data_IF_832049763320
#
_entry.id   IF_832049763320
#
_cell.length_a   1.000
_cell.length_b   1.000
_cell.length_c   1.000
_cell.angle_alpha   90.00
_cell.angle_beta   90.00
_cell.angle_gamma   90.00
#
_symmetry.space_group_name_H-M   'P 1'
#
loop_
_entity.id
_entity.type
_entity.pdbx_description
1 polymer ?
#
# COMPACT_ATOMS: atom_id res chain seq x y z
N UNK A 1 -22.56 -59.56 23.61
CA UNK A 1 -22.54 -59.22 25.14
C UNK A 1 -21.07 -59.26 25.35
N UNK A 2 -20.45 -57.89 25.97
CA UNK A 2 -18.93 -57.58 26.14
C UNK A 2 -17.67 -58.18 25.25
N UNK A 3 -16.57 -57.32 25.02
CA UNK A 3 -15.74 -56.59 25.07
C UNK A 3 -14.61 -56.01 24.12
N UNK A 4 -14.52 -54.47 24.26
CA UNK A 4 -12.86 -54.27 23.69
C UNK A 4 -12.14 -54.20 22.18
N UNK A 5 -11.55 -52.57 22.23
CA UNK A 5 -10.56 -52.26 21.54
C UNK A 5 -10.65 -52.76 20.01
N UNK A 6 -10.74 -51.59 18.85
CA UNK A 6 -9.55 -50.53 19.38
C UNK A 6 -10.00 -49.25 18.38
N UNK A 7 -9.80 -47.68 19.12
CA UNK A 7 -9.62 -46.80 18.31
C UNK A 7 -8.95 -46.63 17.01
N UNK A 8 -9.18 -46.50 15.98
CA UNK A 8 -8.64 -46.03 14.88
C UNK A 8 -8.81 -44.45 14.57
N UNK A 9 -8.26 -43.65 14.98
CA UNK A 9 -8.64 -42.47 14.30
C UNK A 9 -7.81 -42.19 13.24
N UNK A 10 -8.49 -42.15 12.33
CA UNK A 10 -7.88 -41.58 11.10
C UNK A 10 -7.68 -39.95 10.75
N UNK A 11 -6.67 -39.63 10.95
CA UNK A 11 -6.07 -38.53 11.09
C UNK A 11 -6.15 -38.42 9.41
N UNK A 12 -7.54 -37.73 8.90
CA UNK A 12 -7.41 -36.75 7.59
C UNK A 12 -5.98 -35.63 8.08
N UNK A 13 -4.84 -35.67 6.96
CA UNK A 13 -3.67 -34.74 6.89
C UNK A 13 -4.82 -33.77 5.88
N UNK A 14 -5.80 -32.59 6.53
CA UNK A 14 -6.24 -31.32 5.65
C UNK A 14 -4.64 -30.54 4.75
N UNK A 15 -4.97 -30.71 4.26
CA UNK A 15 -3.69 -30.10 3.30
C UNK A 15 -4.13 -28.22 3.80
N UNK A 16 -2.84 -27.56 4.67
CA UNK A 16 -3.22 -26.61 5.33
C UNK A 16 -3.23 -25.94 3.86
N UNK A 17 -3.96 -25.14 3.45
CA UNK A 17 -4.40 -24.11 2.73
C UNK A 17 -3.42 -22.82 3.17
N UNK A 18 -2.29 -22.43 1.76
CA UNK A 18 -1.25 -21.46 2.22
C UNK A 18 -2.39 -20.60 2.62
N UNK A 19 -1.98 -20.49 3.75
CA UNK A 19 -2.74 -18.73 4.42
C UNK A 19 -1.84 -17.69 3.51
N UNK A 20 -2.46 -17.34 2.39
CA UNK A 20 -1.83 -15.27 2.22
C UNK A 20 -1.73 -15.16 3.31
N UNK A 21 -0.71 -14.61 3.75
CA UNK A 21 -0.20 -13.87 4.41
C UNK A 21 -0.85 -12.08 4.13
N UNK A 22 -1.65 -11.44 4.79
CA UNK A 22 -2.76 -10.45 4.35
C UNK A 22 -1.89 -9.96 5.23
N UNK A 23 -0.56 -9.60 5.45
CA UNK A 23 0.51 -8.37 5.89
C UNK A 23 -0.58 -7.92 6.98
N UNK A 24 -1.45 -8.62 8.46
CA UNK A 24 -2.42 -7.76 9.30
C UNK A 24 -3.67 -7.04 8.84
N UNK A 25 -3.92 -7.41 7.70
CA UNK A 25 -5.07 -7.04 6.67
C UNK A 25 -6.58 -7.47 7.79
N UNK A 26 -7.05 -6.54 8.88
CA UNK A 26 -8.30 -7.37 9.24
C UNK A 26 -9.36 -7.20 8.38
N UNK A 27 -10.16 -8.01 8.24
CA UNK A 27 -11.24 -7.74 7.57
C UNK A 27 -12.08 -7.15 8.85
N UNK A 28 -12.28 -5.33 8.63
CA UNK A 28 -13.62 -4.68 9.47
C UNK A 28 -14.12 -5.16 8.68
N UNK A 29 -15.42 -5.11 9.18
CA UNK A 29 -17.29 -5.00 9.04
C UNK A 29 -17.08 -3.93 8.75
N UNK A 30 -17.46 -3.82 6.95
CA UNK A 30 -18.09 -2.62 6.79
C UNK A 30 -18.78 -1.36 7.37
N UNK A 31 -18.21 -0.81 8.48
CA UNK A 31 -18.72 0.48 9.32
C UNK A 31 -18.06 1.36 8.02
N UNK A 32 -19.76 2.17 7.53
CA UNK A 32 -18.98 3.73 6.80
C UNK A 32 -18.26 4.29 7.44
N UNK A 33 -16.84 4.00 7.04
CA UNK A 33 -16.23 5.38 7.27
C UNK A 33 -16.12 6.94 6.94
N UNK A 34 -16.52 7.62 7.63
CA UNK A 34 -16.60 9.16 7.30
C UNK A 34 -15.43 9.49 6.73
N UNK A 35 -16.03 10.03 5.40
CA UNK A 35 -14.75 10.64 4.79
C UNK A 35 -14.12 12.33 5.31
N UNK A 36 -12.74 12.17 4.89
CA UNK A 36 -11.58 12.75 5.51
C UNK A 36 -11.85 14.41 4.72
N UNK A 37 -12.00 14.22 3.36
CA UNK A 37 -12.03 15.16 2.23
C UNK A 37 -12.64 16.39 3.11
N UNK A 38 -11.89 17.47 3.41
CA UNK A 38 -12.18 18.74 3.78
C UNK A 38 -12.58 19.65 2.74
N UNK A 39 -12.21 19.87 1.25
CA UNK A 39 -11.99 20.40 0.34
C UNK A 39 -12.48 20.12 -0.61
N UNK A 40 -13.24 20.85 -1.98
CA UNK A 40 -13.48 20.48 -3.07
C UNK A 40 -12.44 19.40 -4.21
N UNK A 41 -12.26 18.69 -4.57
CA UNK A 41 -11.45 17.69 -5.44
C UNK A 41 -10.66 18.83 -6.09
N UNK A 42 -9.31 18.67 -6.43
CA UNK A 42 -9.01 19.71 -7.06
C UNK A 42 -9.27 19.65 -9.14
N UNK A 43 -9.57 18.73 -9.52
CA UNK A 43 -10.32 18.62 -10.79
C UNK A 43 -11.65 19.27 -11.04
N UNK A 44 -12.11 19.38 -9.83
CA UNK A 44 -13.91 20.41 -10.23
C UNK A 44 -13.39 21.49 -10.21
N UNK A 45 -12.64 22.23 -10.46
CA UNK A 45 -12.51 23.66 -10.18
C UNK A 45 -11.12 24.06 -11.28
N UNK A 46 -10.30 22.91 -11.65
CA UNK A 46 -8.76 23.08 -12.54
C UNK A 46 -9.73 23.71 -13.81
N UNK A 47 -8.70 24.13 -14.54
CA UNK A 47 -9.14 24.48 -15.90
C UNK A 47 -8.47 23.30 -16.93
N UNK A 48 -8.66 21.92 -16.98
CA UNK A 48 -7.54 21.40 -17.91
C UNK A 48 -6.95 21.68 -19.07
N UNK A 49 -7.40 22.64 -19.79
CA UNK A 49 -6.57 23.60 -21.15
C UNK A 49 -5.36 24.75 -20.35
N UNK A 50 -5.32 24.43 -18.85
CA UNK A 50 -4.05 25.46 -18.36
C UNK A 50 -3.43 24.60 -17.96
N UNK A 51 -3.36 23.26 -18.23
CA UNK A 51 -2.61 22.07 -16.96
C UNK A 51 -1.09 22.21 -18.32
N UNK A 52 -0.06 22.02 -17.90
CA UNK A 52 0.85 21.78 -19.04
C UNK A 52 1.53 20.89 -19.40
N UNK A 53 1.67 20.60 -20.68
CA UNK A 53 1.75 19.73 -21.99
C UNK A 53 2.52 18.51 -21.21
N UNK A 54 3.48 18.80 -20.62
CA UNK A 54 4.40 18.04 -19.58
C UNK A 54 4.43 18.42 -18.15
N UNK A 55 4.75 17.44 -17.18
CA UNK A 55 4.90 18.07 -15.86
C UNK A 55 5.13 16.55 -14.87
N UNK A 56 7.14 17.06 -14.68
CA UNK A 56 7.87 16.58 -14.12
C UNK A 56 8.50 16.98 -12.86
N UNK A 57 8.31 16.31 -11.69
CA UNK A 57 8.39 16.95 -10.13
C UNK A 57 10.13 16.71 -10.33
N UNK A 58 10.83 15.58 -11.00
CA UNK A 58 12.24 15.37 -10.53
C UNK A 58 12.90 16.28 -11.66
N UNK A 59 12.37 17.76 -12.30
CA UNK A 59 13.02 18.46 -13.35
C UNK A 59 12.16 19.94 -13.14
N UNK A 60 11.98 20.38 -12.03
CA UNK A 60 11.48 22.06 -11.81
C UNK A 60 12.32 22.88 -12.05
N UNK A 61 12.92 23.30 -13.51
CA UNK A 61 14.02 23.95 -13.42
C UNK A 61 15.12 23.95 -13.26
N UNK A 62 15.05 22.26 -13.41
CA UNK A 62 16.67 22.33 -12.90
C UNK A 62 16.53 21.77 -11.28
N UNK A 63 15.69 21.72 -11.06
CA UNK A 63 15.41 21.18 -9.32
C UNK A 63 14.74 20.09 -9.63
N UNK A 64 15.34 18.69 -8.93
CA UNK A 64 14.16 17.64 -8.42
C UNK A 64 13.97 17.84 -6.68
N UNK A 65 12.65 17.75 -6.90
CA UNK A 65 11.66 17.35 -5.50
C UNK A 65 11.02 15.67 -5.16
N UNK A 66 11.81 15.04 -6.11
CA UNK A 66 11.06 13.55 -5.73
C UNK A 66 12.41 13.51 -4.72
N UNK A 67 11.93 12.33 -4.10
CA UNK A 67 12.53 11.52 -2.99
C UNK A 67 13.63 10.70 -4.27
N UNK A 68 14.70 9.96 -3.08
CA UNK A 68 15.55 8.73 -3.45
C UNK A 68 14.91 7.42 -3.87
N UNK A 69 15.28 7.21 -5.07
CA UNK A 69 15.21 5.52 -5.33
C UNK A 69 15.17 4.18 -4.17
N UNK A 70 14.11 4.02 -3.71
CA UNK A 70 14.38 2.50 -2.92
C UNK A 70 14.81 1.37 -3.46
N UNK A 71 15.21 0.59 -2.65
CA UNK A 71 14.99 -0.77 -3.32
C UNK A 71 14.43 -2.03 -2.25
N UNK A 72 13.55 -2.47 -2.19
CA UNK A 72 12.58 -3.47 -1.19
C UNK A 72 13.28 -4.50 -1.44
N UNK A 73 14.06 -4.93 -2.36
CA UNK A 73 14.64 -6.21 -1.93
C UNK A 73 16.02 -6.83 -1.39
N UNK A 74 16.98 -5.83 -0.96
CA UNK A 74 17.62 -6.12 0.34
C UNK A 74 17.85 -5.17 1.22
N UNK A 75 18.84 -5.79 2.34
CA UNK A 75 19.11 -7.33 2.15
C UNK A 75 18.50 -8.56 1.62
N UNK A 76 17.16 -8.48 1.90
CA UNK A 76 16.51 -9.64 1.86
C UNK A 76 15.42 -9.58 1.36
N UNK A 77 14.26 -10.04 0.08
CA UNK A 77 13.62 -9.87 -0.69
C UNK A 77 12.47 -10.10 0.48
N UNK A 78 11.67 -8.39 0.19
CA UNK A 78 10.25 -7.82 0.95
C UNK A 78 9.44 -7.54 0.13
N UNK A 79 8.16 -8.01 -0.43
CA UNK A 79 6.98 -7.51 -1.16
C UNK A 79 6.87 -6.42 -0.41
N UNK A 80 7.48 -4.99 0.32
CA UNK A 80 7.02 -3.82 0.54
C UNK A 80 6.66 -2.64 -0.33
N UNK A 81 6.56 -3.05 -1.37
CA UNK A 81 6.22 -2.20 -2.27
C UNK A 81 5.06 -1.09 -2.17
N UNK A 82 3.94 -1.25 -1.53
CA UNK A 82 2.97 -0.42 -0.93
C UNK A 82 3.28 0.22 -0.05
N UNK A 83 4.11 -0.05 1.20
CA UNK A 83 4.91 0.85 2.08
C UNK A 83 6.01 1.78 1.36
N UNK A 84 6.80 1.33 0.68
CA UNK A 84 7.35 1.99 0.05
C UNK A 84 6.71 3.15 -0.87
N UNK A 85 6.01 3.16 -2.50
CA UNK A 85 5.44 3.40 -2.71
C UNK A 85 4.52 4.92 -2.39
N UNK A 86 4.10 4.41 -0.64
CA UNK A 86 3.04 5.34 0.02
C UNK A 86 4.16 6.40 0.64
N UNK A 87 5.12 5.81 0.72
CA UNK A 87 5.67 6.86 2.06
C UNK A 87 6.47 8.16 0.72
N UNK A 88 6.99 7.33 0.08
CA UNK A 88 7.98 8.28 -0.91
C UNK A 88 7.03 9.15 -1.64
N UNK A 89 5.56 8.76 -2.30
CA UNK A 89 4.72 9.82 -2.65
C UNK A 89 4.47 10.87 -1.44
N UNK A 90 4.11 10.47 -0.37
CA UNK A 90 3.77 11.40 1.05
C UNK A 90 5.03 12.49 1.14
N UNK A 91 6.24 11.95 1.37
CA UNK A 91 7.53 12.26 0.70
C UNK A 91 8.01 13.69 0.09
N UNK A 92 7.33 13.42 -1.19
CA UNK A 92 7.69 14.07 -2.59
C UNK A 92 6.61 15.57 -2.25
N UNK A 93 5.36 15.00 -1.84
CA UNK A 93 4.16 16.20 -1.92
C UNK A 93 5.12 16.83 -0.42
N UNK A 94 5.60 16.61 0.69
CA UNK A 94 6.26 17.23 1.58
C UNK A 94 7.35 18.07 1.12
N UNK A 95 8.04 17.73 0.01
CA UNK A 95 9.56 18.26 -0.54
C UNK A 95 8.40 19.53 -1.32
N UNK A 96 7.16 18.95 -2.52
CA UNK A 96 6.86 19.89 -3.09
C UNK A 96 6.22 21.31 -1.93
N UNK A 97 5.65 21.09 -1.06
CA UNK A 97 4.86 22.17 0.02
C UNK A 97 6.24 23.29 0.70
N UNK A 98 7.60 22.46 1.16
CA UNK A 98 8.40 22.87 1.37
C UNK A 98 9.62 23.61 -0.17
N UNK A 99 8.69 23.12 -0.73
CA UNK A 99 10.85 23.61 -2.28
C UNK A 99 11.33 23.11 -2.17
N UNK A 100 11.74 21.84 -1.55
CA UNK A 100 12.82 21.15 -1.78
C UNK A 100 13.70 21.41 -0.68
N UNK A 101 13.46 21.71 0.78
CA UNK A 101 14.36 21.42 2.21
C UNK A 101 14.04 21.11 3.05
#
# INVERSE_FOLDING_TARGET
>A
SLNGTSNVMVFAFAPFLFAGTNHGHRDMYPQPKPSIVKSPLPHTYMNMSALPRSYDIRDLNGKSLATDNRNQHIPQYCGSCWAHAATSALSDRINILRGGC
#
